data_IF_027477042403
#
_entry.id   IF_027477042403
#
_cell.length_a   1.000
_cell.length_b   1.000
_cell.length_c   1.000
_cell.angle_alpha   90.00
_cell.angle_beta   90.00
_cell.angle_gamma   90.00
#
_symmetry.space_group_name_H-M   'P 1'
#
loop_
_entity.id
_entity.type
_entity.pdbx_description
1 polymer ?
#
# COMPACT_ATOMS: atom_id res chain seq x y z
N UNK A 1 -1.23 -28.98 -0.24
CA UNK A 1 -1.81 -28.35 1.07
C UNK A 1 -1.01 -26.62 0.35
N UNK A 2 -1.82 -25.71 0.46
CA UNK A 2 -1.47 -24.36 0.06
C UNK A 2 -2.03 -24.09 1.39
N UNK A 3 -1.05 -24.00 2.20
CA UNK A 3 -1.27 -23.20 3.59
C UNK A 3 -1.87 -21.77 3.00
N UNK A 4 -2.97 -21.85 2.92
CA UNK A 4 -3.63 -20.77 2.84
C UNK A 4 -2.91 -18.94 3.53
N UNK A 5 -2.44 -18.00 2.54
CA UNK A 5 -1.42 -16.97 3.18
C UNK A 5 -2.16 -16.38 4.03
N UNK A 6 -2.42 -16.19 5.56
CA UNK A 6 -3.00 -15.34 5.96
C UNK A 6 -2.78 -13.65 5.55
N UNK A 7 -3.99 -12.90 5.81
CA UNK A 7 -4.08 -11.50 5.66
C UNK A 7 -3.38 -11.10 6.77
N UNK A 8 -2.46 -10.29 6.52
CA UNK A 8 -1.72 -9.50 7.95
C UNK A 8 -2.03 -8.37 7.68
N UNK A 9 -2.82 -7.85 8.76
CA UNK A 9 -3.37 -6.76 9.16
C UNK A 9 -2.31 -5.95 9.90
N UNK A 10 -2.61 -4.52 9.81
CA UNK A 10 -1.63 -3.37 10.92
C UNK A 10 -3.53 -2.07 10.94
N UNK A 11 -3.17 -2.02 12.48
CA UNK A 11 -4.27 -1.03 12.47
C UNK A 11 -3.82 -0.21 13.21
N UNK A 12 -4.12 1.19 12.23
CA UNK A 12 -3.85 2.47 13.01
C UNK A 12 -5.13 3.45 13.05
N UNK A 13 -5.37 3.48 14.48
CA UNK A 13 -5.87 4.29 15.16
C UNK A 13 -5.50 5.09 16.36
N UNK A 14 -5.43 6.33 16.64
CA UNK A 14 -5.25 6.75 18.09
C UNK A 14 -6.19 6.24 19.08
N UNK A 15 -7.07 5.97 18.83
CA UNK A 15 -8.08 5.45 19.97
C UNK A 15 -7.89 4.14 20.28
N UNK A 16 -7.74 3.53 21.61
CA UNK A 16 -6.98 2.43 21.66
C UNK A 16 -8.51 1.45 21.55
N UNK A 17 -9.65 2.42 22.04
CA UNK A 17 -10.95 1.12 21.99
C UNK A 17 -11.36 0.71 20.86
N UNK A 18 -11.27 1.80 19.72
CA UNK A 18 -11.48 1.45 18.51
C UNK A 18 -10.26 0.31 17.77
N UNK A 19 -9.20 0.53 17.99
CA UNK A 19 -8.21 -0.93 17.68
C UNK A 19 -8.91 -1.88 18.56
N UNK A 20 -9.22 -1.95 19.97
CA UNK A 20 -9.67 -2.77 20.39
C UNK A 20 -10.59 -3.64 19.57
N UNK A 21 -11.77 -3.22 19.46
CA UNK A 21 -13.08 -3.49 18.57
C UNK A 21 -12.89 -3.98 17.60
N UNK A 22 -11.76 -2.65 16.79
CA UNK A 22 -12.00 -3.78 15.20
C UNK A 22 -10.85 -5.00 15.04
N UNK A 23 -9.98 -5.17 16.05
CA UNK A 23 -9.37 -6.25 16.10
C UNK A 23 -10.29 -7.79 16.50
N UNK A 24 -11.26 -7.42 17.73
CA UNK A 24 -11.84 -8.43 18.33
C UNK A 24 -12.64 -8.87 17.20
N UNK A 25 -13.22 -8.30 16.47
CA UNK A 25 -13.64 -8.25 15.11
C UNK A 25 -13.18 -8.96 13.74
N UNK A 26 -12.21 -8.93 13.93
CA UNK A 26 -11.44 -9.53 12.62
C UNK A 26 -10.48 -10.90 13.06
N UNK A 27 -10.42 -10.98 14.41
CA UNK A 27 -9.66 -11.89 15.00
C UNK A 27 -10.74 -13.83 14.88
N UNK A 28 -12.15 -13.01 14.59
CA UNK A 28 -12.91 -14.02 14.11
C UNK A 28 -12.89 -14.94 13.39
N UNK A 29 -11.77 -14.38 12.00
CA UNK A 29 -11.75 -14.90 10.87
C UNK A 29 -10.26 -15.95 11.24
N UNK A 30 -10.32 -16.63 10.65
CA UNK A 30 -8.90 -17.72 10.59
C UNK A 30 -8.37 -17.46 9.36
N UNK A 31 -8.79 -16.45 8.70
CA UNK A 31 -7.48 -16.36 7.34
C UNK A 31 -6.89 -15.04 7.22
N UNK A 32 -7.15 -14.47 9.08
CA UNK A 32 -6.46 -13.19 9.18
C UNK A 32 -5.78 -12.74 10.47
N UNK A 33 -4.79 -12.07 10.20
CA UNK A 33 -3.90 -12.01 11.43
C UNK A 33 -3.30 -10.38 11.95
N UNK A 34 -3.60 -9.67 12.87
CA UNK A 34 -3.38 -8.54 12.93
C UNK A 34 -1.90 -8.61 14.10
N UNK A 35 -0.93 -7.99 13.08
CA UNK A 35 0.27 -8.62 13.40
C UNK A 35 0.69 -7.22 13.96
N UNK A 36 0.06 -6.26 13.91
CA UNK A 36 0.77 -4.63 14.38
C UNK A 36 -0.41 -3.85 15.09
N UNK A 37 -0.56 -3.02 15.61
CA UNK A 37 -1.07 -1.89 15.76
C UNK A 37 -0.38 -0.53 16.29
N UNK A 38 -1.08 1.18 15.76
CA UNK A 38 -0.05 1.83 15.76
C UNK A 38 -1.41 3.09 16.33
N UNK A 39 -0.60 3.86 17.30
CA UNK A 39 -1.33 5.03 17.53
C UNK A 39 -1.40 6.66 16.67
N UNK A 40 -0.63 6.35 15.98
CA UNK A 40 -0.20 7.25 15.15
C UNK A 40 0.35 7.33 13.77
N UNK A 41 0.36 8.13 12.95
CA UNK A 41 1.00 8.14 11.66
C UNK A 41 2.55 7.76 11.10
N UNK A 42 3.15 8.12 12.32
CA UNK A 42 4.78 8.28 12.53
C UNK A 42 5.08 6.54 12.87
N UNK A 43 4.37 5.85 13.75
CA UNK A 43 4.24 4.49 14.28
C UNK A 43 3.47 3.15 13.05
N UNK A 44 2.53 4.02 12.27
CA UNK A 44 2.02 3.20 11.44
C UNK A 44 2.97 3.47 10.39
N UNK A 45 4.05 4.29 9.73
CA UNK A 45 4.89 4.36 8.96
C UNK A 45 6.15 3.23 9.18
N UNK A 46 6.14 3.29 10.52
CA UNK A 46 7.60 2.23 10.74
C UNK A 46 6.82 0.69 10.91
N UNK A 47 5.74 0.55 11.13
CA UNK A 47 5.69 -0.95 11.05
C UNK A 47 5.21 -0.70 10.22
N UNK A 48 4.26 -0.17 9.11
CA UNK A 48 4.42 -0.81 7.38
C UNK A 48 5.95 -1.35 7.05
N UNK A 49 6.97 -0.39 7.02
CA UNK A 49 8.14 -0.54 6.61
C UNK A 49 8.99 -2.29 7.53
N UNK A 50 8.57 -2.06 8.54
CA UNK A 50 9.36 -3.10 9.20
C UNK A 50 8.31 -4.47 9.31
N UNK A 51 7.28 -4.64 9.14
CA UNK A 51 6.31 -5.63 9.00
C UNK A 51 5.95 -6.05 7.37
N UNK A 52 5.78 -5.34 6.65
CA UNK A 52 5.33 -5.57 5.22
C UNK A 52 3.99 -5.86 5.54
N UNK A 53 2.65 -5.24 5.78
CA UNK A 53 1.44 -6.07 6.07
C UNK A 53 1.01 -5.99 4.67
N UNK A 54 -0.12 -6.78 4.52
CA UNK A 54 -1.40 -6.99 3.69
C UNK A 54 -2.01 -5.92 3.28
N UNK A 55 -2.66 -5.54 4.26
CA UNK A 55 -3.39 -4.22 4.51
C UNK A 55 -3.29 -3.36 5.69
N UNK A 56 -3.82 -2.46 5.58
CA UNK A 56 -3.27 -1.29 6.57
C UNK A 56 -4.80 -0.34 6.77
N UNK A 57 -5.32 -0.90 8.07
CA UNK A 57 -6.35 -0.33 8.61
C UNK A 57 -6.16 1.39 8.79
N UNK A 58 -6.19 2.09 7.98
CA UNK A 58 -5.59 3.52 8.58
C UNK A 58 -6.88 5.02 9.47
N UNK A 59 -6.52 5.32 10.27
CA UNK A 59 -7.79 6.47 10.68
C UNK A 59 -7.15 7.38 10.28
N UNK A 60 -8.06 8.58 9.27
CA UNK A 60 -7.83 9.82 8.71
C UNK A 60 -6.63 10.55 9.59
N UNK A 61 -7.96 11.10 11.18
CA UNK A 61 -7.05 11.84 11.79
C UNK A 61 -6.60 11.57 13.02
N UNK A 62 -5.23 11.58 13.12
CA UNK A 62 -4.52 10.98 13.42
C UNK A 62 -3.26 12.25 14.40
N UNK A 63 -3.02 12.13 15.78
CA UNK A 63 -1.82 12.77 15.90
C UNK A 63 -0.48 12.46 15.55
N UNK A 64 0.21 14.16 15.33
CA UNK A 64 1.61 14.14 15.03
C UNK A 64 1.70 13.75 13.35
N UNK A 65 1.50 12.58 12.79
CA UNK A 65 1.37 12.27 11.39
C UNK A 65 -0.01 11.84 11.04
N UNK A 66 -0.72 12.73 10.14
CA UNK A 66 -2.33 12.29 9.80
C UNK A 66 -2.05 10.87 8.76
N UNK A 67 -3.44 10.53 8.33
CA UNK A 67 -3.42 8.81 7.92
C UNK A 67 -3.52 9.33 6.35
N UNK A 68 -4.13 10.42 5.70
CA UNK A 68 -3.84 10.95 4.78
C UNK A 68 -2.24 10.59 4.06
N UNK A 69 -1.04 11.47 5.21
CA UNK A 69 0.26 12.08 5.29
C UNK A 69 0.66 10.41 5.16
N UNK A 70 0.35 9.44 6.46
CA UNK A 70 1.22 8.32 6.43
C UNK A 70 0.55 7.42 5.21
N UNK A 71 -0.44 7.64 4.60
CA UNK A 71 -0.75 6.88 3.40
C UNK A 71 0.07 6.87 2.25
N UNK A 72 0.13 8.43 1.95
CA UNK A 72 1.13 8.61 0.95
C UNK A 72 2.70 8.16 1.37
N UNK A 73 3.26 7.91 2.43
CA UNK A 73 4.92 7.42 2.42
C UNK A 73 4.53 6.33 2.03
N UNK A 74 3.77 5.26 3.06
CA UNK A 74 3.38 3.98 2.52
C UNK A 74 3.52 3.62 1.44
N UNK A 75 2.64 3.86 0.66
CA UNK A 75 2.07 3.78 -1.21
C UNK A 75 3.54 4.49 -1.45
N UNK A 76 3.90 5.43 -1.43
CA UNK A 76 4.81 5.48 -2.19
C UNK A 76 6.49 4.65 -2.09
N UNK A 77 6.48 4.07 -0.84
CA UNK A 77 7.64 2.92 -0.20
C UNK A 77 7.13 1.63 -1.16
N UNK A 78 5.80 1.62 -0.61
CA UNK A 78 5.19 -0.16 -1.08
C UNK A 78 3.91 -0.08 -1.67
N UNK A 79 3.86 -0.14 -2.92
CA UNK A 79 2.85 -0.04 -3.62
C UNK A 79 1.57 -0.81 -3.70
N UNK A 80 2.28 -2.29 -2.86
CA UNK A 80 1.60 -3.34 -2.77
C UNK A 80 0.70 -3.56 -1.78
N UNK A 81 0.87 -2.86 -0.52
CA UNK A 81 0.20 -2.57 0.55
C UNK A 81 -1.05 -2.22 0.01
N UNK A 82 -2.08 -2.87 0.47
CA UNK A 82 -3.38 -1.77 0.12
C UNK A 82 -3.92 -1.28 1.50
N UNK A 83 -4.04 0.12 1.36
CA UNK A 83 -4.84 0.57 2.49
C UNK A 83 -6.08 0.99 2.35
N UNK A 84 -7.12 1.28 3.85
CA UNK A 84 -8.11 0.90 3.88
C UNK A 84 -8.48 2.36 5.06
N UNK A 85 -9.17 3.56 5.08
CA UNK A 85 -9.04 4.66 5.43
C UNK A 85 -10.51 4.56 6.26
N UNK A 86 -10.54 4.48 7.14
CA UNK A 86 -11.62 5.09 8.52
C UNK A 86 -11.49 6.42 8.74
N UNK A 87 -12.57 6.78 9.03
CA UNK A 87 -13.11 7.78 9.97
C UNK A 87 -14.63 8.12 10.31
N UNK A 88 -14.69 9.05 11.66
CA UNK A 88 -15.66 8.40 12.20
C UNK A 88 -17.03 9.15 11.35
N UNK A 89 -16.79 10.72 10.42
CA UNK A 89 -17.53 10.96 8.99
C UNK A 89 -16.83 11.10 7.90
N UNK A 90 -17.26 10.28 6.76
CA UNK A 90 -16.22 10.65 5.76
C UNK A 90 -17.20 11.70 5.12
N UNK A 91 -16.68 12.94 5.27
CA UNK A 91 -16.36 14.11 4.28
C UNK A 91 -15.87 14.11 2.73
N UNK A 92 -16.19 14.49 1.84
CA UNK A 92 -15.88 13.84 0.09
C UNK A 92 -14.94 14.20 -0.02
N UNK A 93 -13.97 15.36 0.78
CA UNK A 93 -13.02 16.06 0.70
C UNK A 93 -11.65 15.16 1.11
N UNK A 94 -12.21 14.41 2.24
CA UNK A 94 -10.93 13.45 2.95
C UNK A 94 -11.08 12.11 2.21
N UNK A 95 -12.25 11.98 1.91
CA UNK A 95 -12.40 10.32 1.66
C UNK A 95 -11.52 10.64 -0.24
N UNK A 96 -11.47 11.88 -1.15
CA UNK A 96 -11.35 12.27 -2.15
C UNK A 96 -9.45 12.24 -1.70
N UNK A 97 -9.28 13.04 -0.66
CA UNK A 97 -7.47 12.83 -0.16
C UNK A 97 -6.97 11.66 -0.21
N UNK A 98 -7.45 10.51 0.37
CA UNK A 98 -6.94 9.56 0.83
C UNK A 98 -7.40 8.68 -0.40
N UNK A 99 -7.99 8.31 -0.83
CA UNK A 99 -7.89 7.68 -2.46
C UNK A 99 -6.65 8.45 -3.15
N UNK A 100 -6.71 9.56 -3.47
CA UNK A 100 -5.45 10.44 -3.99
C UNK A 100 -4.20 9.74 -3.32
N UNK A 101 -4.39 9.85 -2.01
CA UNK A 101 -2.72 9.38 -1.49
C UNK A 101 -2.90 7.84 -1.61
N UNK A 102 -3.70 7.23 -2.15
CA UNK A 102 -3.45 5.73 -2.77
C UNK A 102 -4.64 4.79 -1.66
N UNK A 103 -5.12 4.95 -1.03
CA UNK A 103 -5.99 4.42 -0.24
C UNK A 103 -7.17 3.87 -1.05
N UNK A 104 -7.44 2.55 -1.32
CA UNK A 104 -8.69 1.61 -1.79
C UNK A 104 -10.05 2.08 -1.58
N UNK A 105 -10.47 2.22 -0.50
CA UNK A 105 -12.04 3.10 0.10
C UNK A 105 -11.72 3.14 1.75
N UNK A 106 -12.39 3.82 1.97
CA UNK A 106 -12.74 4.73 2.84
C UNK A 106 -13.94 4.59 3.91
N UNK A 107 -14.00 3.58 5.14
CA UNK A 107 -15.12 3.23 5.44
C UNK A 107 -15.20 4.38 6.86
N UNK A 108 -16.68 4.42 7.38
CA UNK A 108 -16.59 5.16 8.91
C UNK A 108 -16.65 4.08 10.01
N UNK A 109 -16.44 4.54 10.69
CA UNK A 109 -15.77 3.91 11.87
C UNK A 109 -17.44 3.64 12.62
N UNK A 110 -18.80 3.73 12.58
CA UNK A 110 -19.65 3.45 13.22
C UNK A 110 -20.41 2.00 12.20
N UNK A 111 -19.49 1.78 10.95
CA UNK A 111 -19.53 0.50 10.07
C UNK A 111 -18.59 -0.53 9.69
N UNK A 112 -17.24 0.31 10.22
CA UNK A 112 -16.14 -0.47 9.90
C UNK A 112 -16.05 -1.97 10.58
N UNK A 113 -16.95 -2.26 12.00
CA UNK A 113 -17.07 -2.93 12.47
C UNK A 113 -17.78 -4.48 11.54
N UNK A 114 -18.62 -4.34 10.87
CA UNK A 114 -19.50 -5.22 10.25
C UNK A 114 -19.10 -5.60 8.81
N UNK A 115 -18.48 -4.11 7.94
CA UNK A 115 -18.11 -4.20 6.93
C UNK A 115 -16.52 -4.36 6.69
N UNK A 116 -16.13 -4.29 7.40
CA UNK A 116 -14.24 -3.89 7.71
C UNK A 116 -13.56 -5.40 6.28
N UNK A 117 -14.32 -6.58 7.41
CA UNK A 117 -13.71 -8.31 6.74
C UNK A 117 -14.16 -8.43 5.04
N UNK A 118 -15.25 -7.75 4.59
CA UNK A 118 -15.53 -7.81 3.20
C UNK A 118 -14.56 -6.43 2.43
N UNK A 119 -14.44 -5.34 3.09
CA UNK A 119 -13.55 -4.34 2.19
C UNK A 119 -12.44 -4.66 2.26
N UNK A 120 -11.88 -5.40 3.47
CA UNK A 120 -10.09 -6.37 3.39
C UNK A 120 -10.05 -6.93 1.67
N UNK A 121 -11.41 -8.22 1.88
CA UNK A 121 -11.53 -9.10 1.18
C UNK A 121 -11.03 -8.25 -0.48
N UNK A 122 -12.00 -7.09 -0.66
CA UNK A 122 -11.92 -6.38 -2.00
C UNK A 122 -10.32 -5.47 -2.28
N UNK A 123 -10.16 -5.20 -0.77
CA UNK A 123 -8.98 -4.30 -1.22
C UNK A 123 -7.40 -5.56 -1.55
N UNK A 124 -8.00 -6.81 -0.99
CA UNK A 124 -6.17 -8.04 -1.51
C UNK A 124 -6.78 -8.25 -2.59
N UNK A 125 -8.38 -8.76 -3.10
CA UNK A 125 -8.02 -9.08 -4.52
C UNK A 125 -7.90 -7.63 -5.39
N UNK A 126 -7.71 -6.71 -5.59
CA UNK A 126 -7.68 -5.35 -5.92
C UNK A 126 -6.01 -5.36 -6.64
N UNK A 127 -5.24 -5.76 -5.58
CA UNK A 127 -4.04 -5.72 -5.56
C UNK A 127 -2.98 -7.53 -6.22
N UNK A 128 -3.80 -8.28 -5.94
CA UNK A 128 -3.07 -9.82 -6.50
C UNK A 128 -3.13 -9.53 -7.67
N UNK A 129 -4.41 -9.74 -8.76
CA UNK A 129 -4.25 -9.83 -10.11
C UNK A 129 -3.68 -9.54 -10.72
N UNK A 130 -2.87 -8.38 -10.66
CA UNK A 130 -1.86 -7.82 -11.30
C UNK A 130 -0.39 -8.72 -11.53
N UNK A 131 -0.79 -8.91 -10.50
CA UNK A 131 0.66 -10.05 -10.38
C UNK A 131 0.58 -11.96 -11.24
N UNK A 132 -0.75 -12.12 -11.59
CA UNK A 132 -1.37 -13.10 -12.00
C UNK A 132 -1.34 -13.26 -13.36
N UNK A 133 -1.63 -11.67 -14.15
CA UNK A 133 -1.57 -11.72 -15.44
C UNK A 133 -0.60 -11.29 -15.95
N UNK A 134 0.30 -11.13 -15.18
CA UNK A 134 2.27 -10.82 -15.50
C UNK A 134 2.45 -11.97 -15.69
N UNK A 135 2.64 -13.26 -14.60
CA UNK A 135 2.73 -14.58 -15.67
C UNK A 135 2.47 -15.30 -16.31
N UNK A 136 0.91 -15.02 -17.02
CA UNK A 136 0.29 -15.90 -18.08
C UNK A 136 0.09 -15.06 -19.56
N UNK A 137 1.13 -13.85 -19.85
CA UNK A 137 0.99 -12.66 -20.81
C UNK A 137 1.93 -12.59 -20.81
N UNK A 138 3.12 -12.99 -20.58
CA UNK A 138 4.90 -13.26 -21.20
C UNK A 138 4.61 -13.83 -22.90
N UNK A 139 4.06 -12.67 -23.60
CA UNK A 139 4.01 -13.32 -25.17
C UNK A 139 5.94 -13.82 -25.26
N UNK A 140 6.11 -15.01 -25.51
CA UNK A 140 7.15 -15.73 -26.46
C UNK A 140 7.49 -14.35 -27.73
N UNK A 141 7.70 -13.51 -27.14
CA UNK A 141 8.12 -12.45 -27.87
C UNK A 141 9.95 -13.39 -28.69
N UNK A 142 9.55 -13.48 -29.97
CA UNK A 142 10.47 -13.93 -30.95
C UNK A 142 11.30 -13.47 -30.32
N UNK A 143 12.46 -13.52 -30.08
CA UNK A 143 14.08 -12.94 -30.14
C UNK A 143 13.96 -12.33 -31.24
N UNK A 144 13.22 -10.88 -31.42
CA UNK A 144 14.02 -9.89 -32.95
C UNK A 144 15.07 -9.76 -32.00
N UNK A 145 16.36 -10.34 -32.28
CA UNK A 145 17.92 -9.75 -32.60
C UNK A 145 17.78 -8.68 -33.53
N UNK A 146 17.47 -7.38 -32.64
CA UNK A 146 17.61 -6.00 -32.91
C UNK A 146 19.56 -6.35 -32.07
N UNK A 147 20.07 -7.10 -32.89
CA UNK A 147 21.47 -6.18 -33.15
C UNK A 147 22.11 -4.42 -32.68
N UNK A 148 21.57 -4.11 -31.43
CA UNK A 148 22.10 -2.43 -31.73
C UNK A 148 23.33 -2.46 -31.97
N UNK A 149 23.14 -1.87 -33.39
CA UNK A 149 24.64 -1.19 -34.00
C UNK A 149 25.69 -1.07 -32.56
N UNK A 150 26.79 -1.42 -32.63
CA UNK A 150 27.60 -0.89 -31.92
C UNK A 150 27.76 0.61 -32.07
N UNK A 151 27.33 1.43 -30.80
CA UNK A 151 27.62 2.79 -30.62
C UNK A 151 28.77 2.63 -31.34
N UNK A 152 28.99 3.22 -32.23
CA UNK A 152 30.57 4.11 -32.63
C UNK A 152 30.91 5.21 -31.91
N UNK A 153 32.16 4.88 -30.83
CA UNK A 153 33.05 6.05 -30.10
C UNK A 153 32.66 7.27 -30.71
N UNK A 154 32.05 8.35 -30.34
CA UNK A 154 32.28 9.70 -30.85
C UNK A 154 33.55 9.98 -30.85
N UNK A 155 33.93 10.71 -31.98
CA UNK A 155 35.35 11.33 -32.05
C UNK A 155 35.75 12.04 -31.33
N UNK A 156 36.64 11.89 -30.30
CA UNK A 156 37.51 12.75 -29.16
C UNK A 156 38.00 14.04 -30.30
N UNK A 157 37.02 15.16 -29.99
CA UNK A 157 37.38 16.38 -30.34
C UNK A 157 38.43 16.77 -29.56
N UNK A 158 39.71 17.09 -30.15
CA UNK A 158 41.11 17.13 -29.53
C UNK A 158 40.54 18.55 -29.23
N UNK A 159 40.36 19.09 -28.08
CA UNK A 159 40.64 20.54 -27.38
C UNK A 159 41.81 20.95 -27.67
N UNK A 160 42.50 21.54 -28.78
CA UNK A 160 43.43 22.73 -28.87
C UNK A 160 43.28 23.93 -28.26
N UNK A 161 44.22 23.91 -26.75
CA UNK A 161 44.07 24.74 -26.32
C UNK A 161 44.53 25.89 -27.14
N UNK A 162 43.64 27.49 -26.72
CA UNK A 162 44.76 28.49 -27.17
C UNK A 162 45.21 29.03 -26.91
N UNK A 163 46.55 28.83 -27.48
CA UNK A 163 47.72 29.62 -26.83
C UNK A 163 47.60 30.78 -27.17
N UNK A 164 47.09 31.71 -25.84
CA UNK A 164 47.84 33.43 -25.80
C UNK A 164 48.08 33.82 -27.31
#
# INVERSE_FOLDING_TARGET
MEIARRIRILLADDHAMVRQGLRSALECYPNIEVVAEAKDGDEAVASAVRLEPTVIVMDINMPKMDGITATRFIKAQNPQIAVLGLSVEVKDYQANAMQKAGAFEVLTKDKAVAELYEAIQRAVASVRPVLIMEESQVPEESKSSEKQAPMEPLPIEEFKDPKL
#
